data_IF_825980654131
#
_entry.id   IF_825980654131
#
_cell.length_a   1.000
_cell.length_b   1.000
_cell.length_c   1.000
_cell.angle_alpha   90.00
_cell.angle_beta   90.00
_cell.angle_gamma   90.00
#
_symmetry.space_group_name_H-M   'P 1'
#
loop_
_entity.id
_entity.type
_entity.pdbx_description
1 polymer ?
#
# COMPACT_ATOMS: atom_id res chain seq x y z
N UNK A 1 -15.33 65.96 22.72
CA UNK A 1 -16.82 65.01 22.41
C UNK A 1 -16.21 64.65 20.47
N UNK A 2 -15.31 63.55 20.78
CA UNK A 2 -14.72 63.21 19.27
C UNK A 2 -14.33 62.11 19.48
N UNK A 3 -14.81 60.59 19.27
CA UNK A 3 -15.26 60.19 18.41
C UNK A 3 -16.03 58.55 18.21
N UNK A 4 -16.71 58.07 19.48
CA UNK A 4 -16.61 56.35 19.31
C UNK A 4 -17.53 55.60 18.36
N UNK A 5 -17.89 56.28 17.14
CA UNK A 5 -18.69 55.93 16.23
C UNK A 5 -17.68 55.81 14.70
N UNK A 6 -16.31 55.96 15.24
CA UNK A 6 -15.26 55.87 14.31
C UNK A 6 -14.03 54.69 14.61
N UNK A 7 -14.45 54.61 15.89
CA UNK A 7 -13.37 53.24 16.33
C UNK A 7 -14.06 51.74 16.35
N UNK A 8 -15.99 52.03 15.86
CA UNK A 8 -16.59 50.88 16.06
C UNK A 8 -16.53 50.31 14.59
N UNK A 9 -16.20 50.98 13.38
CA UNK A 9 -16.13 51.14 11.83
C UNK A 9 -14.66 50.26 11.74
N UNK A 10 -13.42 50.52 13.09
CA UNK A 10 -12.30 50.07 12.53
C UNK A 10 -12.27 48.73 13.13
N UNK A 11 -12.84 48.32 14.52
CA UNK A 11 -13.01 46.96 14.59
C UNK A 11 -13.88 46.04 14.17
N UNK A 12 -15.05 46.49 13.63
CA UNK A 12 -15.99 45.88 12.71
C UNK A 12 -15.28 45.16 11.43
N UNK A 13 -14.75 46.66 11.06
CA UNK A 13 -13.50 45.91 9.33
C UNK A 13 -12.77 45.10 9.78
N UNK A 14 -11.79 44.79 10.80
CA UNK A 14 -11.03 44.13 11.18
C UNK A 14 -11.85 42.84 11.89
N UNK A 15 -12.68 42.53 12.48
CA UNK A 15 -13.56 41.12 12.71
C UNK A 15 -14.00 41.12 11.81
N UNK A 16 -14.65 41.23 10.54
CA UNK A 16 -15.12 40.97 8.90
C UNK A 16 -13.83 40.20 8.52
N UNK A 17 -12.98 40.99 8.24
CA UNK A 17 -11.35 40.53 7.91
C UNK A 17 -11.09 39.08 8.35
N UNK A 18 -10.79 39.39 9.86
CA UNK A 18 -10.47 37.88 10.48
C UNK A 18 -11.67 37.02 9.94
N UNK A 19 -12.96 37.01 10.19
CA UNK A 19 -14.51 35.98 9.85
C UNK A 19 -14.08 35.89 8.10
N UNK A 20 -13.89 36.50 7.15
CA UNK A 20 -13.35 36.06 6.14
C UNK A 20 -12.03 35.08 5.93
N UNK A 21 -11.14 35.58 6.52
CA UNK A 21 -10.08 34.95 6.48
C UNK A 21 -9.72 32.91 7.17
N UNK A 22 -10.74 33.34 8.22
CA UNK A 22 -11.07 31.93 8.50
C UNK A 22 -12.13 31.15 7.85
N UNK A 23 -13.05 31.90 6.76
CA UNK A 23 -13.77 31.06 6.00
C UNK A 23 -13.14 30.61 5.01
N UNK A 24 -12.23 31.66 4.41
CA UNK A 24 -11.42 31.18 3.27
C UNK A 24 -10.46 30.10 3.77
N UNK A 25 -10.20 29.62 4.95
CA UNK A 25 -8.90 28.75 5.25
C UNK A 25 -9.61 27.97 5.55
N UNK A 26 -10.88 27.58 6.32
CA UNK A 26 -11.99 26.34 6.39
C UNK A 26 -12.42 26.07 4.87
N UNK A 27 -12.44 27.09 3.89
CA UNK A 27 -13.18 26.55 2.59
C UNK A 27 -11.99 25.99 1.90
N UNK A 28 -10.46 26.29 1.62
CA UNK A 28 -9.62 25.65 1.33
C UNK A 28 -9.12 24.84 2.49
N UNK A 29 -9.44 24.53 3.37
CA UNK A 29 -8.77 23.50 4.58
C UNK A 29 -9.98 22.12 4.28
N UNK A 30 -11.04 22.19 3.63
CA UNK A 30 -11.92 21.87 3.77
C UNK A 30 -12.31 20.70 2.17
N UNK A 31 -11.86 21.19 1.40
CA UNK A 31 -11.88 21.04 -0.26
C UNK A 31 -10.75 19.24 -0.30
N UNK A 32 -10.06 19.57 1.16
CA UNK A 32 -9.17 18.16 0.84
C UNK A 32 -9.78 17.17 2.22
N UNK A 33 -11.36 16.92 2.47
CA UNK A 33 -11.91 15.75 2.81
C UNK A 33 -12.41 14.90 1.82
N UNK A 34 -11.36 14.28 1.27
CA UNK A 34 -11.87 12.93 0.85
C UNK A 34 -12.58 12.30 1.73
N UNK A 35 -13.57 12.37 2.10
CA UNK A 35 -14.50 11.31 2.76
C UNK A 35 -14.16 9.90 2.43
N UNK A 36 -14.05 8.94 3.69
CA UNK A 36 -14.06 7.52 3.42
C UNK A 36 -14.54 6.56 2.59
N UNK A 37 -15.94 7.53 1.76
CA UNK A 37 -17.12 6.95 1.40
C UNK A 37 -16.61 7.01 0.36
N UNK A 38 -15.91 8.12 -0.72
CA UNK A 38 -15.60 8.17 -1.85
C UNK A 38 -14.85 7.34 -2.35
N UNK A 39 -13.53 7.01 -1.35
CA UNK A 39 -12.75 6.89 -2.05
C UNK A 39 -12.94 5.17 -1.77
N UNK A 40 -13.62 4.44 -1.13
CA UNK A 40 -14.31 3.30 -1.25
C UNK A 40 -14.63 2.38 -2.36
N UNK A 41 -14.99 2.42 -3.50
CA UNK A 41 -14.93 2.14 -4.68
C UNK A 41 -13.68 1.82 -5.27
N UNK A 42 -12.66 2.98 -5.58
CA UNK A 42 -11.74 2.79 -6.31
C UNK A 42 -10.37 1.76 -5.46
N UNK A 43 -10.58 1.74 -3.96
CA UNK A 43 -9.73 1.48 -2.92
C UNK A 43 -10.25 -0.04 -3.18
N UNK A 44 -11.71 -0.46 -3.42
CA UNK A 44 -11.93 -1.64 -3.41
C UNK A 44 -11.63 -2.31 -4.79
N UNK A 45 -11.93 -1.79 -5.86
CA UNK A 45 -11.54 -2.37 -7.01
C UNK A 45 -9.66 -2.57 -7.20
N UNK A 46 -9.13 -2.00 -6.16
CA UNK A 46 -7.37 -1.46 -5.96
C UNK A 46 -7.46 -3.52 -5.13
N UNK A 47 -8.08 -3.74 -4.15
CA UNK A 47 -7.90 -4.62 -3.00
C UNK A 47 -8.34 -5.95 -4.05
N UNK A 48 -9.41 -5.99 -4.60
CA UNK A 48 -9.65 -7.21 -5.93
C UNK A 48 -8.66 -7.30 -6.50
N UNK A 49 -8.57 -6.53 -7.44
CA UNK A 49 -7.47 -6.48 -8.15
C UNK A 49 -6.00 -7.24 -7.69
N UNK A 50 -5.57 -6.49 -6.93
CA UNK A 50 -4.34 -7.20 -5.78
C UNK A 50 -4.49 -8.40 -5.51
N UNK A 51 -5.46 -8.73 -4.99
CA UNK A 51 -5.63 -10.33 -4.58
C UNK A 51 -5.95 -11.44 -5.55
N UNK A 52 -6.56 -10.98 -6.74
CA UNK A 52 -6.59 -11.94 -7.60
C UNK A 52 -5.41 -11.98 -8.73
N UNK A 53 -4.59 -10.92 -8.57
CA UNK A 53 -3.60 -10.76 -8.97
C UNK A 53 -1.88 -12.00 -8.09
N UNK A 54 -2.32 -11.76 -6.99
CA UNK A 54 -1.31 -12.19 -6.05
C UNK A 54 -2.42 -14.07 -5.89
N UNK A 55 -3.36 -14.27 -5.76
CA UNK A 55 -4.06 -15.62 -5.89
C UNK A 55 -3.54 -16.40 -7.67
N UNK A 56 -3.47 -15.44 -8.55
CA UNK A 56 -2.86 -16.38 -9.86
C UNK A 56 -2.04 -16.62 -9.64
N UNK A 57 -0.74 -15.51 -9.30
CA UNK A 57 0.27 -15.93 -9.09
C UNK A 57 0.85 -17.35 -7.83
N UNK A 58 -0.25 -17.49 -7.23
CA UNK A 58 -0.18 -18.95 -6.02
C UNK A 58 -0.82 -19.87 -6.95
N UNK A 59 -1.27 -19.66 -7.95
CA UNK A 59 -1.81 -21.38 -8.50
C UNK A 59 -0.58 -21.43 -9.74
N UNK A 60 -0.37 -22.84 -9.30
CA UNK A 60 0.56 -23.39 -10.74
C UNK A 60 0.39 -23.10 -12.26
N UNK A 61 1.55 -22.87 -13.21
CA UNK A 61 1.58 -22.38 -14.48
C UNK A 61 0.87 -23.87 -15.37
N UNK A 62 1.40 -24.88 -14.81
CA UNK A 62 1.42 -26.05 -15.56
C UNK A 62 0.31 -27.37 -15.20
N UNK A 63 -0.20 -27.89 -15.67
CA UNK A 63 -0.76 -29.19 -14.59
C UNK A 63 0.79 -30.39 -14.48
N UNK A 64 0.88 -30.02 -13.40
CA UNK A 64 1.96 -31.20 -12.63
C UNK A 64 3.36 -30.52 -12.36
N UNK A 65 3.39 -29.04 -11.93
CA UNK A 65 3.97 -28.12 -11.53
C UNK A 65 3.41 -28.10 -9.58
N UNK A 66 4.24 -28.19 -8.73
CA UNK A 66 4.63 -29.53 -7.86
C UNK A 66 4.36 -27.69 -6.91
N UNK A 67 4.71 -26.06 -7.32
CA UNK A 67 5.38 -25.09 -6.96
C UNK A 67 4.43 -23.78 -7.73
N UNK A 68 3.92 -22.82 -6.68
CA UNK A 68 3.40 -21.44 -7.57
C UNK A 68 4.28 -20.67 -7.78
N UNK A 69 4.43 -19.35 -8.76
CA UNK A 69 5.58 -18.65 -9.07
C UNK A 69 5.42 -18.11 -7.70
N UNK A 70 4.61 -17.87 -6.97
CA UNK A 70 4.65 -16.82 -5.45
C UNK A 70 5.62 -17.88 -4.91
N UNK A 71 5.39 -19.06 -4.76
CA UNK A 71 5.97 -19.80 -4.08
C UNK A 71 7.17 -19.33 -4.72
N UNK A 72 7.99 -19.95 -5.81
CA UNK A 72 9.06 -19.80 -6.14
C UNK A 72 9.64 -18.79 -5.57
N UNK A 73 9.42 -17.21 -5.87
CA UNK A 73 9.94 -15.86 -5.24
C UNK A 73 10.62 -15.88 -4.34
N UNK A 74 9.33 -16.11 -3.09
CA UNK A 74 9.94 -16.23 -1.87
C UNK A 74 10.97 -17.14 -1.22
N UNK A 75 10.47 -18.99 -2.00
CA UNK A 75 11.63 -19.75 -2.05
C UNK A 75 13.05 -19.18 -2.30
N UNK A 76 12.97 -18.54 -3.41
CA UNK A 76 14.49 -17.90 -4.10
C UNK A 76 14.66 -16.06 -3.73
N UNK A 77 14.09 -15.85 -2.67
CA UNK A 77 13.83 -14.43 -1.90
C UNK A 77 14.42 -13.65 -3.25
N UNK A 78 13.81 -13.47 -4.15
CA UNK A 78 13.08 -12.47 -5.62
C UNK A 78 12.33 -11.60 -5.30
N UNK A 79 12.78 -10.72 -4.97
CA UNK A 79 11.67 -9.48 -4.44
C UNK A 79 11.58 -9.00 -6.18
N UNK A 80 12.44 -8.19 -6.49
CA UNK A 80 12.60 -7.76 -7.62
C UNK A 80 12.05 -8.65 -8.66
N UNK A 81 11.89 -9.25 -8.87
CA UNK A 81 11.53 -10.02 -9.92
C UNK A 81 9.60 -9.98 -9.92
N UNK A 82 9.70 -10.72 -8.72
CA UNK A 82 7.91 -10.63 -7.91
C UNK A 82 7.65 -9.46 -7.96
N UNK A 83 7.99 -8.22 -7.90
CA UNK A 83 7.44 -6.77 -8.22
C UNK A 83 7.34 -6.63 -10.06
N UNK A 84 7.96 -7.07 -10.15
CA UNK A 84 8.27 -7.00 -11.70
C UNK A 84 6.63 -7.42 -12.47
N UNK A 85 6.86 -8.70 -12.14
CA UNK A 85 5.62 -9.66 -12.45
C UNK A 85 4.16 -9.41 -11.78
N UNK A 86 4.49 -8.54 -10.85
CA UNK A 86 2.93 -8.28 -9.74
C UNK A 86 2.52 -7.21 -11.01
N UNK A 87 3.12 -6.20 -10.53
CA UNK A 87 3.05 -4.98 -11.22
C UNK A 87 2.38 -5.06 -12.57
N UNK A 88 3.24 -6.21 -13.59
CA UNK A 88 3.17 -6.25 -15.49
C UNK A 88 1.50 -6.68 -15.08
N UNK A 89 0.94 -7.54 -13.96
CA UNK A 89 -0.37 -8.42 -14.21
C UNK A 89 -1.12 -7.37 -13.68
N UNK A 90 -1.10 -6.59 -12.44
CA UNK A 90 -2.14 -5.07 -12.28
C UNK A 90 -2.21 -4.40 -13.37
N UNK A 91 -0.99 -4.35 -14.62
CA UNK A 91 -1.27 -3.32 -15.80
C UNK A 91 -1.62 -4.04 -17.14
N UNK A 92 -1.83 -5.07 -16.66
CA UNK A 92 -2.71 -5.83 -17.96
C UNK A 92 -3.23 -5.40 -18.77
N UNK A 93 -3.66 -4.92 -19.31
CA UNK A 93 -4.67 -3.95 -20.73
C UNK A 93 -4.48 -4.45 -22.39
N UNK A 94 -5.75 -3.92 -22.81
CA UNK A 94 -5.27 -4.84 -24.05
C UNK A 94 -5.26 -3.47 -24.87
N UNK A 95 -5.76 -1.61 -24.26
CA UNK A 95 -6.02 -0.97 -24.73
C UNK A 95 -5.79 0.19 -23.47
N UNK A 96 -5.23 1.10 -23.78
CA UNK A 96 -5.20 2.77 -22.98
C UNK A 96 -3.99 3.11 -22.79
N UNK A 97 -3.87 3.79 -21.64
CA UNK A 97 -2.59 3.86 -20.70
C UNK A 97 -2.41 3.07 -19.60
N UNK A 98 -1.03 2.95 -18.97
CA UNK A 98 -0.75 2.05 -18.36
C UNK A 98 -1.33 2.60 -17.02
N UNK A 99 -1.56 1.64 -15.74
CA UNK A 99 -1.61 2.73 -14.24
C UNK A 99 -0.45 2.97 -13.68
N UNK A 100 -0.62 4.14 -13.25
CA UNK A 100 0.54 4.01 -12.55
C UNK A 100 0.84 3.44 -10.62
N UNK A 101 0.92 2.50 -10.97
CA UNK A 101 0.56 1.83 -9.55
C UNK A 101 2.21 1.21 -8.90
N UNK A 102 2.23 1.00 -7.58
CA UNK A 102 3.38 1.13 -6.79
C UNK A 102 2.62 -0.01 -6.39
N UNK A 103 4.03 -0.74 -5.55
CA UNK A 103 3.86 -1.86 -4.56
C UNK A 103 5.22 -1.61 -3.21
N UNK A 104 4.61 -2.41 -2.17
CA UNK A 104 5.77 -2.81 -1.30
C UNK A 104 5.45 -4.05 -0.56
N UNK A 105 6.02 -4.87 -0.12
CA UNK A 105 5.83 -6.90 0.32
C UNK A 105 6.76 -6.65 1.14
N UNK A 106 6.28 -7.20 2.48
CA UNK A 106 6.81 -7.91 3.15
C UNK A 106 6.13 -9.51 3.41
N UNK A 107 7.38 -10.22 3.79
CA UNK A 107 7.00 -11.95 4.60
C UNK A 107 6.99 -12.07 5.92
N UNK A 108 6.38 -12.23 6.49
CA UNK A 108 5.64 -12.31 7.71
C UNK A 108 6.00 -13.79 8.06
N UNK A 109 6.76 -14.23 8.92
CA UNK A 109 7.15 -15.67 9.71
C UNK A 109 7.30 -15.64 10.65
N UNK A 110 6.72 -16.70 11.56
CA UNK A 110 7.20 -17.52 13.13
C UNK A 110 8.33 -17.75 13.12
N UNK A 111 9.23 -16.69 14.28
CA UNK A 111 10.47 -17.16 14.66
C UNK A 111 10.07 -17.76 16.34
N UNK A 112 10.42 -18.84 16.91
CA UNK A 112 10.10 -19.24 17.63
C UNK A 112 8.68 -19.14 18.35
N UNK A 113 8.51 -17.98 19.15
CA UNK A 113 7.17 -17.78 20.01
C UNK A 113 6.99 -16.50 19.32
N UNK A 114 7.22 -15.76 18.46
CA UNK A 114 7.24 -14.18 18.11
C UNK A 114 6.69 -14.25 16.46
N UNK A 115 6.36 -13.28 16.38
CA UNK A 115 5.65 -12.94 14.42
C UNK A 115 6.70 -12.25 14.22
N UNK A 116 7.62 -12.26 13.25
CA UNK A 116 8.47 -11.01 12.79
C UNK A 116 8.17 -11.06 11.59
N UNK A 117 8.80 -9.92 10.82
CA UNK A 117 8.32 -9.36 9.08
C UNK A 117 9.53 -9.63 8.62
N UNK A 118 9.64 -9.30 7.55
CA UNK A 118 10.78 -9.18 6.62
C UNK A 118 10.42 -8.83 5.23
N UNK A 119 11.40 -7.27 5.33
CA UNK A 119 11.12 -6.78 3.69
C UNK A 119 11.42 -7.71 2.73
N UNK A 120 10.58 -7.56 2.06
CA UNK A 120 10.56 -8.89 0.51
C UNK A 120 10.65 -7.46 -0.66
N UNK A 121 9.97 -6.32 -0.80
CA UNK A 121 10.16 -5.34 -1.67
C UNK A 121 10.02 -4.11 -0.54
N UNK A 122 11.03 -3.13 -1.24
CA UNK A 122 11.03 -2.02 -0.57
C UNK A 122 10.14 -0.94 -1.36
N UNK A 123 9.64 0.00 -0.56
CA UNK A 123 8.82 1.02 -1.36
C UNK A 123 9.48 2.11 -2.16
N UNK A 124 9.00 2.42 -3.41
CA UNK A 124 9.59 3.35 -4.37
C UNK A 124 10.05 4.40 -3.54
N UNK A 125 11.52 5.00 -3.46
CA UNK A 125 11.92 6.05 -2.45
C UNK A 125 10.83 7.32 -2.81
N UNK A 126 10.73 7.69 -4.12
CA UNK A 126 10.16 8.85 -4.45
C UNK A 126 8.89 9.29 -4.61
N UNK A 127 8.30 7.62 -4.18
CA UNK A 127 6.34 8.02 -3.88
C UNK A 127 6.11 7.38 -2.73
N UNK A 128 6.93 7.28 -1.88
CA UNK A 128 6.34 6.93 -0.16
C UNK A 128 6.29 7.97 0.64
N UNK A 129 5.50 8.69 1.01
CA UNK A 129 5.71 9.58 1.92
C UNK A 129 4.79 9.13 3.35
N UNK A 130 4.47 7.71 3.52
CA UNK A 130 3.49 7.09 4.00
C UNK A 130 1.76 7.83 4.67
N UNK A 131 1.64 8.55 3.64
CA UNK A 131 0.02 9.14 3.64
C UNK A 131 -0.11 8.82 2.52
N UNK A 132 -0.10 7.85 1.75
CA UNK A 132 -0.48 7.14 0.97
C UNK A 132 -1.35 6.61 0.94
N UNK A 133 -2.93 6.14 0.05
CA UNK A 133 -4.40 5.63 0.12
C UNK A 133 -3.62 3.93 -0.33
N UNK A 134 -2.89 3.29 0.92
CA UNK A 134 -2.41 1.91 0.22
C UNK A 134 -3.42 1.11 0.29
N UNK A 135 -3.81 0.01 -0.34
CA UNK A 135 -4.40 -1.30 -0.17
C UNK A 135 -3.88 -2.79 0.05
N UNK A 136 -3.87 -3.22 1.33
CA UNK A 136 -3.31 -4.60 1.88
C UNK A 136 -4.19 -5.89 1.46
N UNK A 137 -2.78 -6.60 0.79
CA UNK A 137 -3.38 -7.45 0.22
C UNK A 137 -2.65 -8.62 0.54
N UNK A 138 -3.15 -10.07 1.48
CA UNK A 138 -2.12 -10.63 1.61
C UNK A 138 -2.54 -12.27 1.41
N UNK A 139 -1.73 -13.36 0.89
CA UNK A 139 -1.63 -14.80 1.07
C UNK A 139 -0.59 -15.44 1.71
N UNK A 140 -1.08 -16.54 1.94
CA UNK A 140 -0.25 -17.65 2.90
C UNK A 140 0.34 -18.74 1.85
N UNK A 141 1.55 -18.62 1.72
CA UNK A 141 2.73 -19.35 1.34
C UNK A 141 3.62 -20.21 1.86
N UNK A 142 3.25 -21.37 1.64
CA UNK A 142 4.29 -22.85 2.22
C UNK A 142 5.81 -22.67 1.72
N UNK A 143 6.68 -22.71 2.62
CA UNK A 143 8.07 -22.71 2.19
C UNK A 143 8.78 -23.94 2.79
N UNK A 144 9.56 -24.58 1.96
CA UNK A 144 10.20 -26.00 2.34
C UNK A 144 10.87 -25.72 3.74
N UNK A 145 11.93 -27.08 4.55
CA UNK A 145 12.06 -26.91 5.11
C UNK A 145 13.66 -25.89 5.32
N UNK A 146 14.58 -26.09 4.28
CA UNK A 146 15.33 -25.32 4.07
C UNK A 146 14.90 -23.93 3.69
N UNK A 147 15.47 -22.96 4.72
CA UNK A 147 15.23 -21.76 4.65
C UNK A 147 15.87 -21.56 3.55
N UNK A 148 15.25 -20.10 2.56
CA UNK A 148 15.47 -19.49 1.24
C UNK A 148 17.14 -18.62 1.50
N UNK A 149 17.82 -18.71 0.38
CA UNK A 149 18.63 -17.85 0.76
C UNK A 149 18.15 -16.43 0.83
N UNK A 150 19.08 -15.67 1.71
CA UNK A 150 18.75 -14.37 1.88
C UNK A 150 18.03 -13.80 2.94
N UNK A 151 17.03 -15.11 3.30
CA UNK A 151 16.02 -14.37 4.03
C UNK A 151 16.63 -14.63 5.60
N UNK A 152 15.71 -13.89 6.73
CA UNK A 152 16.50 -13.47 8.01
C UNK A 152 16.75 -14.44 8.65
N UNK A 153 17.86 -14.98 9.39
CA UNK A 153 18.71 -15.54 10.24
C UNK A 153 17.73 -16.59 11.34
N UNK A 154 17.16 -15.83 11.60
CA UNK A 154 15.98 -16.49 12.38
C UNK A 154 14.98 -17.05 12.27
N UNK A 155 14.54 -17.22 11.06
CA UNK A 155 13.77 -17.54 10.23
C UNK A 155 13.78 -19.64 10.90
N UNK A 156 12.72 -20.30 11.10
CA UNK A 156 13.50 -22.05 10.74
C UNK A 156 13.92 -22.64 10.18
N UNK A 157 14.79 -23.60 10.62
CA UNK A 157 15.43 -24.02 9.05
C UNK A 157 15.20 -26.00 9.18
N UNK A 158 14.51 -26.51 10.10
CA UNK A 158 14.50 -27.48 10.70
C UNK A 158 13.11 -28.30 10.50
N UNK A 159 12.12 -26.91 9.91
CA UNK A 159 10.72 -27.80 9.49
C UNK A 159 10.48 -26.65 8.41
N UNK A 160 9.37 -27.60 7.64
CA UNK A 160 8.23 -26.44 6.85
C UNK A 160 7.47 -25.68 7.33
N UNK A 161 7.60 -24.49 6.79
CA UNK A 161 7.03 -23.55 7.24
C UNK A 161 5.47 -22.95 6.28
N UNK A 162 4.73 -22.29 7.08
CA UNK A 162 4.02 -21.22 6.65
C UNK A 162 4.30 -19.23 6.98
N UNK A 163 4.52 -18.83 6.00
CA UNK A 163 4.64 -17.76 5.70
C UNK A 163 3.10 -16.61 4.84
N UNK A 164 3.05 -15.74 5.34
CA UNK A 164 1.61 -14.74 4.88
C UNK A 164 2.86 -13.66 3.69
N UNK A 165 2.95 -14.11 2.79
CA UNK A 165 3.43 -12.54 2.21
C UNK A 165 2.12 -11.35 1.98
N UNK A 166 2.38 -10.24 2.74
CA UNK A 166 1.82 -8.99 2.53
C UNK A 166 2.28 -8.25 1.27
N UNK A 167 1.17 -7.48 0.74
CA UNK A 167 1.59 -6.50 -0.29
C UNK A 167 0.60 -5.18 0.21
N UNK A 168 1.21 -4.45 0.21
CA UNK A 168 0.76 -3.09 0.04
C UNK A 168 1.36 -2.57 -1.55
N UNK A 169 -0.45 -1.76 -1.97
CA UNK A 169 -0.83 -1.68 -3.19
C UNK A 169 -1.33 0.07 -3.48
N UNK A 170 -0.76 0.73 -4.10
CA UNK A 170 -1.06 2.34 -3.81
C UNK A 170 -1.06 2.40 -5.39
N UNK A 171 -1.69 4.07 -5.79
CA UNK A 171 -1.57 4.80 -6.91
C UNK A 171 -0.80 5.72 -6.84
N UNK A 172 -0.06 6.48 -7.30
CA UNK A 172 0.43 7.82 -7.62
C UNK A 172 -0.26 8.52 -8.72
#
# INVERSE_FOLDING_TARGET
MVSEEGQLYTMEGVAAGIIMLLAAYIAVSTTGIYTTGDTHIPDMQLEQLGSDVLAMMDTPDTAGDSKSDLENFVNTNNGDEFKKMFLSYCNATTSGDLDNLHMSAVVVYRSGGEIREHQFVAPDDNTWTGRENTVRVTRWVQLPTTRPAGMPTDMPNDRPKAVLVEVLLWRA
#
